data_IF_973607722732
#
_entry.id   IF_973607722732
#
_cell.length_a   1.000
_cell.length_b   1.000
_cell.length_c   1.000
_cell.angle_alpha   90.00
_cell.angle_beta   90.00
_cell.angle_gamma   90.00
#
_symmetry.space_group_name_H-M   'P 1'
#
loop_
_entity.id
_entity.type
_entity.pdbx_description
1 polymer ?
#
# COMPACT_ATOMS: atom_id res chain seq x y z
N UNK A 1 -19.09 -2.35 -3.94
CA UNK A 1 -18.13 -1.72 -4.23
C UNK A 1 -18.59 -0.46 -5.03
N UNK A 2 -19.79 -0.82 -5.86
CA UNK A 2 -19.98 0.25 -6.97
C UNK A 2 -20.60 1.48 -5.51
N UNK A 3 -20.93 1.11 -4.56
CA UNK A 3 -21.86 2.03 -4.09
C UNK A 3 -20.62 3.04 -3.16
N UNK A 4 -19.38 2.54 -2.63
CA UNK A 4 -18.13 3.40 -1.84
C UNK A 4 -17.99 4.08 -2.92
N UNK A 5 -17.64 3.55 -4.24
CA UNK A 5 -16.91 4.39 -5.52
C UNK A 5 -17.93 5.71 -5.26
N UNK A 6 -19.19 5.97 -5.21
CA UNK A 6 -19.86 7.19 -5.54
C UNK A 6 -19.69 7.65 -4.30
N UNK A 7 -19.16 7.65 -2.95
CA UNK A 7 -19.05 8.56 -2.15
C UNK A 7 -17.88 9.61 -2.25
N UNK A 8 -18.41 10.78 -2.24
CA UNK A 8 -17.59 11.97 -2.34
C UNK A 8 -16.82 12.02 -0.64
N UNK A 9 -17.20 11.59 0.41
CA UNK A 9 -17.12 12.06 1.49
C UNK A 9 -15.88 10.73 1.88
N UNK A 10 -14.29 11.06 2.65
CA UNK A 10 -13.71 10.14 2.77
C UNK A 10 -14.05 9.20 3.75
N UNK A 11 -14.76 9.67 4.71
CA UNK A 11 -14.96 9.18 6.01
C UNK A 11 -16.16 7.98 5.65
N UNK A 12 -17.16 8.67 5.70
CA UNK A 12 -18.53 7.98 5.20
C UNK A 12 -17.69 6.70 4.11
N UNK A 13 -16.91 6.97 3.11
CA UNK A 13 -16.27 5.81 2.23
C UNK A 13 -15.60 4.45 3.36
N UNK A 14 -15.06 5.44 4.32
CA UNK A 14 -13.92 4.34 5.23
C UNK A 14 -15.07 3.34 6.04
N UNK A 15 -15.98 4.30 6.61
CA UNK A 15 -17.16 3.27 7.04
C UNK A 15 -18.08 2.31 5.91
N UNK A 16 -18.06 2.78 4.74
CA UNK A 16 -18.52 1.29 3.75
C UNK A 16 -17.72 0.68 3.55
N UNK A 17 -16.40 0.96 3.17
CA UNK A 17 -14.88 -0.21 3.49
C UNK A 17 -15.09 -1.08 4.26
N UNK A 18 -15.26 -0.76 5.36
CA UNK A 18 -15.39 -1.24 6.86
C UNK A 18 -16.48 -2.32 6.78
N UNK A 19 -17.98 -1.59 6.81
CA UNK A 19 -18.77 -2.81 6.19
C UNK A 19 -18.84 -4.08 5.31
N UNK A 20 -18.41 -3.59 4.05
CA UNK A 20 -17.48 -4.48 3.02
C UNK A 20 -16.69 -5.50 3.81
N UNK A 21 -15.76 -5.10 4.68
CA UNK A 21 -14.67 -5.85 4.88
C UNK A 21 -15.54 -7.14 6.25
N UNK A 22 -15.94 -6.48 7.20
CA UNK A 22 -16.51 -7.36 7.87
C UNK A 22 -17.48 -8.56 6.96
N UNK A 23 -17.95 -8.23 6.19
CA UNK A 23 -18.76 -9.21 5.27
C UNK A 23 -17.62 -10.61 4.44
N UNK A 24 -16.83 -10.08 4.72
CA UNK A 24 -15.43 -10.37 4.11
C UNK A 24 -14.88 -11.26 5.32
N UNK A 25 -14.83 -10.79 6.25
CA UNK A 25 -14.43 -11.40 7.22
C UNK A 25 -15.80 -13.11 7.50
N UNK A 26 -16.69 -12.30 8.11
CA UNK A 26 -18.26 -13.47 8.32
C UNK A 26 -18.19 -14.81 6.85
N UNK A 27 -18.20 -14.03 5.78
CA UNK A 27 -17.99 -15.14 4.66
C UNK A 27 -17.18 -16.26 4.92
N UNK A 28 -15.89 -15.45 5.27
CA UNK A 28 -14.56 -16.39 5.10
C UNK A 28 -14.24 -17.10 3.59
N UNK A 29 -14.19 -16.42 2.59
CA UNK A 29 -13.82 -16.81 1.29
C UNK A 29 -11.87 -17.02 0.97
N UNK A 30 -11.76 -16.53 2.37
CA UNK A 30 -9.78 -16.56 2.22
C UNK A 30 -9.62 -17.03 2.97
N UNK A 31 -7.97 -17.40 3.24
CA UNK A 31 -6.95 -17.48 4.20
C UNK A 31 -6.45 -16.36 5.00
N UNK A 32 -6.41 -15.34 5.59
CA UNK A 32 -5.51 -14.56 5.41
C UNK A 32 -4.76 -14.56 6.37
N UNK A 33 -3.14 -14.74 6.12
CA UNK A 33 -2.02 -15.03 6.46
C UNK A 33 -1.21 -14.36 6.87
N UNK A 34 -0.69 -13.07 6.31
CA UNK A 34 -0.23 -11.89 6.68
C UNK A 34 -0.28 -11.17 5.81
N UNK A 35 0.28 -9.72 6.00
CA UNK A 35 0.75 -8.27 5.22
C UNK A 35 2.38 -8.46 5.27
N UNK A 36 2.52 -8.40 4.04
CA UNK A 36 4.12 -8.26 3.82
C UNK A 36 4.69 -7.37 4.04
N UNK A 37 6.23 -7.24 5.12
CA UNK A 37 6.63 -6.16 5.57
C UNK A 37 8.01 -6.26 4.05
N UNK A 38 8.26 -5.25 3.72
CA UNK A 38 9.07 -5.36 2.51
C UNK A 38 10.36 -4.03 3.10
N UNK A 39 11.37 -4.85 2.64
CA UNK A 39 12.66 -3.67 2.31
C UNK A 39 13.59 -4.05 1.25
N UNK A 40 14.24 -2.56 1.25
CA UNK A 40 15.22 -2.80 0.02
C UNK A 40 16.39 -2.30 0.63
N UNK A 41 17.71 -2.72 -0.01
CA UNK A 41 19.18 -2.47 0.27
C UNK A 41 19.65 -2.06 -0.60
N UNK A 42 20.25 -0.82 -1.07
CA UNK A 42 21.01 -0.21 -1.86
C UNK A 42 22.73 -0.26 -1.79
N UNK A 43 23.39 -0.09 -3.13
CA UNK A 43 24.67 -0.09 -2.25
C UNK A 43 25.36 1.11 -2.01
N UNK A 44 26.40 1.18 -1.08
CA UNK A 44 26.93 2.74 -0.40
C UNK A 44 27.11 3.54 -1.71
N UNK A 45 26.33 5.10 -0.84
CA UNK A 45 27.22 5.72 -2.24
C UNK A 45 25.70 5.90 -3.56
N UNK A 46 24.44 5.39 -3.10
CA UNK A 46 23.43 5.78 -3.85
C UNK A 46 22.24 6.00 -2.77
N UNK A 47 21.76 6.95 -2.93
CA UNK A 47 21.52 7.83 -1.80
C UNK A 47 19.52 7.68 -2.79
N UNK A 48 18.60 8.02 -1.86
CA UNK A 48 17.72 8.50 -2.35
C UNK A 48 16.41 7.25 -2.72
N UNK A 49 17.06 5.38 -2.69
CA UNK A 49 16.85 4.26 -3.14
C UNK A 49 15.73 4.35 -1.68
N UNK A 50 14.40 4.36 -2.44
CA UNK A 50 12.96 4.53 -1.63
C UNK A 50 12.07 3.85 -2.44
N UNK A 51 11.44 2.73 -1.51
CA UNK A 51 10.24 1.67 -1.60
C UNK A 51 8.81 2.50 -1.49
N UNK A 52 7.74 2.49 -1.93
CA UNK A 52 6.56 3.02 -2.09
C UNK A 52 6.03 2.48 -1.76
N UNK A 53 4.37 2.68 -1.14
CA UNK A 53 3.38 1.37 -0.67
C UNK A 53 2.82 0.79 -1.70
N UNK A 54 3.61 0.64 -2.42
CA UNK A 54 2.94 0.07 -4.05
C UNK A 54 3.82 -1.17 -4.47
N UNK A 55 5.40 -0.91 -3.24
CA UNK A 55 6.07 -1.73 -4.40
C UNK A 55 7.20 -1.24 -5.19
N UNK A 56 6.98 -0.68 -5.81
CA UNK A 56 8.21 0.35 -6.76
C UNK A 56 8.75 1.41 -5.95
N UNK A 57 10.42 1.41 -6.82
CA UNK A 57 11.28 2.52 -6.66
C UNK A 57 10.89 3.72 -7.72
N UNK A 58 11.21 4.73 -7.22
CA UNK A 58 11.28 5.64 -8.08
C UNK A 58 12.40 6.13 -8.32
N UNK A 59 13.20 6.18 -9.35
CA UNK A 59 14.54 6.43 -10.04
C UNK A 59 14.66 7.96 -10.17
N UNK A 60 13.86 8.75 -10.52
CA UNK A 60 14.17 10.09 -10.30
C UNK A 60 14.89 10.98 -9.44
N UNK A 61 14.48 10.05 -7.91
CA UNK A 61 15.26 10.76 -6.99
C UNK A 61 16.35 9.91 -6.09
N UNK A 62 17.01 8.86 -7.40
CA UNK A 62 18.20 8.13 -7.21
C UNK A 62 19.41 9.31 -7.46
N UNK A 63 20.55 9.30 -6.59
CA UNK A 63 21.44 10.31 -6.98
C UNK A 63 22.58 9.54 -6.61
N UNK A 64 23.63 9.80 -7.38
CA UNK A 64 25.01 8.74 -7.06
C UNK A 64 25.88 9.64 -6.56
N UNK A 65 26.24 9.63 -5.37
CA UNK A 65 27.58 10.47 -4.67
C UNK A 65 28.65 9.71 -5.41
N UNK A 66 29.61 11.04 -6.22
CA UNK A 66 30.72 10.58 -6.29
C UNK A 66 31.60 10.92 -5.04
N UNK A 67 32.30 9.68 -4.89
CA UNK A 67 33.41 9.63 -3.45
C UNK A 67 34.24 10.58 -3.91
#
# INVERSE_FOLDING_TARGET
MKRARAIVNPDKRKEMYKEIQNIIIDDCPWLFLYHPQSGNVSKKGILGVRLSSLGKIKFDDIIIEKM
#
